data_IF_456364386223
#
_entry.id   IF_456364386223
#
_cell.length_a   1.000
_cell.length_b   1.000
_cell.length_c   1.000
_cell.angle_alpha   90.00
_cell.angle_beta   90.00
_cell.angle_gamma   90.00
#
_symmetry.space_group_name_H-M   'P 1'
#
loop_
_entity.id
_entity.type
_entity.pdbx_description
1 polymer ?
#
# COMPACT_ATOMS: atom_id res chain seq x y z
N UNK A 1 2.55 -20.41 12.89
CA UNK A 1 1.97 -21.99 11.62
C UNK A 1 2.97 -22.46 10.52
N UNK A 2 2.35 -21.06 9.50
CA UNK A 2 2.83 -21.56 8.09
C UNK A 2 4.20 -21.68 8.03
N UNK A 3 5.16 -20.34 8.41
CA UNK A 3 6.64 -19.72 8.61
C UNK A 3 7.01 -21.42 9.74
N UNK A 4 6.57 -22.06 10.99
CA UNK A 4 7.53 -22.96 11.50
C UNK A 4 7.15 -24.13 10.47
N UNK A 5 6.05 -24.40 9.75
CA UNK A 5 6.20 -25.72 8.97
C UNK A 5 7.18 -25.25 8.13
N UNK A 6 7.07 -24.54 7.24
CA UNK A 6 8.15 -24.00 5.75
C UNK A 6 9.73 -24.51 6.83
N UNK A 7 10.01 -23.76 8.01
CA UNK A 7 10.99 -24.01 8.53
C UNK A 7 11.51 -25.43 8.67
N UNK A 8 10.72 -26.24 9.24
CA UNK A 8 10.90 -27.81 9.41
C UNK A 8 11.02 -28.70 8.17
N UNK A 9 10.23 -28.24 7.00
CA UNK A 9 10.66 -28.70 5.68
C UNK A 9 12.04 -28.82 5.30
N UNK A 10 12.77 -27.66 5.86
CA UNK A 10 14.09 -27.43 5.49
C UNK A 10 15.34 -28.06 6.42
N UNK A 11 14.86 -28.49 7.66
CA UNK A 11 15.75 -29.06 8.61
C UNK A 11 15.94 -27.78 9.91
N UNK A 12 14.75 -27.42 9.64
CA UNK A 12 14.76 -26.17 10.84
C UNK A 12 15.10 -24.70 10.46
N UNK A 13 15.08 -23.40 11.51
CA UNK A 13 16.25 -22.09 11.36
C UNK A 13 17.55 -22.50 11.05
N UNK A 14 18.34 -23.40 11.64
CA UNK A 14 19.96 -23.14 10.42
C UNK A 14 19.53 -24.51 9.56
N UNK A 15 19.06 -25.32 9.14
CA UNK A 15 19.10 -25.82 7.73
C UNK A 15 18.70 -24.89 6.90
N UNK A 16 17.31 -24.27 7.37
CA UNK A 16 16.96 -23.27 5.96
C UNK A 16 17.92 -21.83 6.05
N UNK A 17 18.75 -21.68 7.05
CA UNK A 17 19.85 -20.51 6.68
C UNK A 17 20.85 -20.38 6.02
N UNK A 18 21.71 -21.91 6.71
CA UNK A 18 22.19 -22.63 5.19
C UNK A 18 22.27 -22.73 3.58
N UNK A 19 20.96 -23.43 3.97
CA UNK A 19 19.99 -23.43 2.35
C UNK A 19 20.22 -21.78 1.16
N UNK A 20 19.64 -20.96 2.81
CA UNK A 20 20.14 -19.59 1.71
C UNK A 20 21.03 -18.97 1.62
N UNK A 21 22.45 -19.55 2.36
CA UNK A 21 23.43 -18.92 2.23
C UNK A 21 24.17 -19.06 1.32
N UNK A 22 23.53 -20.95 1.19
CA UNK A 22 24.47 -21.45 -0.66
C UNK A 22 23.41 -21.17 -1.57
N UNK A 23 22.17 -20.13 -1.15
CA UNK A 23 21.50 -19.77 -2.79
C UNK A 23 22.48 -18.74 -3.37
N UNK A 24 23.20 -18.76 -4.81
CA UNK A 24 23.38 -17.94 -5.72
C UNK A 24 22.30 -17.66 -6.55
N UNK A 25 21.53 -16.73 -6.40
CA UNK A 25 20.32 -16.07 -7.61
C UNK A 25 21.47 -15.57 -8.87
N UNK A 26 20.83 -16.52 -9.43
CA UNK A 26 21.46 -16.95 -11.24
C UNK A 26 21.31 -15.31 -12.41
N UNK A 27 20.57 -14.31 -11.48
CA UNK A 27 20.28 -13.22 -12.15
C UNK A 27 21.71 -11.98 -11.90
N UNK A 28 22.48 -11.85 -11.09
CA UNK A 28 23.25 -10.91 -10.59
C UNK A 28 24.63 -11.96 -10.10
N UNK A 29 26.08 -11.46 -10.36
CA UNK A 29 27.15 -11.79 -9.32
C UNK A 29 27.08 -11.37 -7.45
N UNK A 30 25.52 -12.12 -7.13
CA UNK A 30 25.21 -11.52 -5.79
C UNK A 30 26.31 -12.72 -5.04
N UNK A 31 27.00 -11.96 -4.28
CA UNK A 31 27.89 -12.82 -3.58
C UNK A 31 27.28 -13.82 -2.67
N UNK A 32 27.65 -14.80 -2.40
CA UNK A 32 27.29 -15.81 -1.24
C UNK A 32 27.00 -15.31 0.44
N UNK A 33 26.02 -15.36 0.36
CA UNK A 33 25.81 -15.06 1.58
C UNK A 33 24.70 -13.63 1.80
N UNK A 34 24.85 -13.22 0.39
CA UNK A 34 23.83 -11.57 0.49
C UNK A 34 22.55 -11.82 1.29
N UNK A 35 22.13 -12.94 0.36
CA UNK A 35 20.46 -13.57 0.89
C UNK A 35 20.46 -13.47 2.60
N UNK A 36 21.43 -14.19 3.26
CA UNK A 36 21.33 -14.14 4.84
C UNK A 36 21.40 -12.56 5.34
N UNK A 37 21.43 -11.75 4.69
CA UNK A 37 21.97 -10.27 4.89
C UNK A 37 20.23 -9.77 5.42
N UNK A 38 20.07 -9.19 6.80
CA UNK A 38 19.16 -8.63 7.21
C UNK A 38 18.63 -7.65 6.25
N UNK A 39 19.35 -6.64 5.50
CA UNK A 39 18.89 -5.82 4.18
C UNK A 39 18.51 -6.50 3.05
N UNK A 40 18.80 -7.64 2.78
CA UNK A 40 18.93 -8.43 1.33
C UNK A 40 19.94 -7.79 0.60
N UNK A 41 19.43 -8.28 -0.74
CA UNK A 41 20.31 -8.04 -1.83
C UNK A 41 19.56 -6.84 -2.51
N UNK A 42 18.64 -6.12 -2.08
CA UNK A 42 18.59 -4.78 -2.84
C UNK A 42 17.83 -3.59 -1.10
N UNK A 43 18.91 -3.29 -0.31
CA UNK A 43 18.41 -2.54 0.57
C UNK A 43 17.51 -0.94 0.14
N UNK A 44 17.89 -0.63 -0.86
CA UNK A 44 17.45 1.22 -1.23
C UNK A 44 15.48 0.23 -1.84
N UNK A 45 15.21 -0.61 -2.28
CA UNK A 45 14.18 -1.29 -2.61
C UNK A 45 13.64 -1.32 -1.31
N UNK A 46 13.96 -2.37 -0.46
CA UNK A 46 13.74 -2.30 1.03
C UNK A 46 13.07 -1.17 2.20
N UNK A 47 13.87 -0.52 1.51
CA UNK A 47 13.93 0.95 2.55
C UNK A 47 12.46 1.59 1.94
N UNK A 48 12.57 1.47 0.77
CA UNK A 48 11.04 1.85 -0.47
C UNK A 48 10.03 1.19 -0.05
N UNK A 49 9.94 0.16 0.72
CA UNK A 49 8.94 -0.51 0.78
C UNK A 49 8.52 -0.16 2.20
N UNK A 50 8.97 -0.35 2.69
CA UNK A 50 9.04 0.05 4.25
C UNK A 50 8.65 1.56 4.32
N UNK A 51 8.99 2.62 3.67
CA UNK A 51 8.11 4.26 3.90
C UNK A 51 6.85 3.92 3.39
N UNK A 52 7.56 3.88 1.79
CA UNK A 52 5.76 3.41 1.27
C UNK A 52 4.53 2.98 2.40
N UNK A 53 5.04 1.81 2.94
CA UNK A 53 4.13 0.81 3.55
C UNK A 53 3.52 1.66 4.77
N UNK A 54 4.25 2.71 5.38
CA UNK A 54 4.82 2.96 6.67
C UNK A 54 3.97 4.34 7.03
N UNK A 55 4.55 5.29 6.11
CA UNK A 55 4.22 6.59 5.93
C UNK A 55 2.99 7.01 4.76
N UNK A 56 2.84 6.04 3.75
CA UNK A 56 2.23 6.25 2.50
C UNK A 56 0.40 6.18 3.75
N UNK A 57 0.35 4.74 3.91
CA UNK A 57 -1.15 4.37 4.52
C UNK A 57 -1.69 5.86 5.28
N UNK A 58 -0.59 6.35 5.82
CA UNK A 58 -1.46 7.99 6.43
C UNK A 58 -2.09 9.02 5.84
N UNK A 59 -1.47 8.68 4.20
CA UNK A 59 -2.53 9.48 2.73
C UNK A 59 -3.76 8.86 2.36
N UNK A 60 -3.68 7.70 2.62
CA UNK A 60 -4.91 6.71 1.72
C UNK A 60 -6.23 7.27 2.92
N UNK A 61 -7.24 7.62 1.64
CA UNK A 61 -8.37 7.64 2.18
C UNK A 61 -9.14 6.91 2.81
N UNK A 62 -9.13 5.56 2.45
CA UNK A 62 -9.68 4.33 3.15
C UNK A 62 -9.18 4.31 4.45
N UNK A 63 -8.28 4.75 5.04
CA UNK A 63 -7.48 4.65 6.03
C UNK A 63 -7.92 5.08 7.03
N UNK A 64 -7.70 6.79 6.63
CA UNK A 64 -8.55 8.29 7.07
C UNK A 64 -9.80 8.29 7.32
N UNK A 65 -10.76 7.51 6.94
CA UNK A 65 -12.00 7.30 7.03
C UNK A 65 -12.17 6.54 8.23
N UNK A 66 -11.53 5.80 8.99
CA UNK A 66 -11.94 4.68 9.99
C UNK A 66 -11.65 5.73 11.18
N UNK A 67 -10.67 6.40 11.12
CA UNK A 67 -10.54 7.70 12.22
C UNK A 67 -11.84 8.39 12.34
N UNK A 68 -12.61 8.88 11.53
CA UNK A 68 -14.02 9.27 11.46
C UNK A 68 -15.03 8.21 12.50
N UNK A 69 -14.63 6.99 12.27
CA UNK A 69 -15.29 5.67 13.19
C UNK A 69 -15.46 5.62 14.30
N UNK A 70 -14.24 6.53 14.84
CA UNK A 70 -13.83 6.50 16.44
C UNK A 70 -14.70 7.16 17.29
N UNK A 71 -15.71 6.41 18.50
CA UNK A 71 -16.67 7.06 19.05
C UNK A 71 -15.63 7.84 20.29
N UNK A 72 -14.50 7.53 20.89
CA UNK A 72 -14.08 7.88 22.17
C UNK A 72 -12.58 7.89 22.58
N UNK A 73 -11.98 9.12 22.63
CA UNK A 73 -10.26 9.03 22.83
C UNK A 73 -9.74 7.92 23.40
N UNK A 74 -10.76 6.87 24.33
CA UNK A 74 -9.65 5.74 25.09
C UNK A 74 -9.76 5.02 24.51
N UNK A 75 -10.51 4.84 23.56
CA UNK A 75 -10.08 3.19 21.92
C UNK A 75 -9.18 4.35 21.64
N UNK A 76 -8.82 5.23 21.10
CA UNK A 76 -7.83 5.77 20.20
C UNK A 76 -6.24 5.08 21.17
N UNK A 77 -5.78 5.23 21.85
CA UNK A 77 -4.92 4.92 22.90
C UNK A 77 -4.89 2.88 23.07
N UNK A 78 -5.72 2.29 23.28
CA UNK A 78 -5.88 1.03 23.54
C UNK A 78 -5.72 0.50 21.58
N UNK A 79 -6.31 1.03 21.12
CA UNK A 79 -6.68 0.83 19.46
C UNK A 79 -4.58 1.19 18.77
N UNK A 80 -4.04 1.91 19.35
CA UNK A 80 -2.54 2.11 19.18
C UNK A 80 -2.07 0.74 19.31
N UNK A 81 -1.72 1.05 20.80
CA UNK A 81 -1.27 -0.33 21.29
C UNK A 81 -1.30 -1.94 20.53
N UNK A 82 -2.52 -2.08 20.75
CA UNK A 82 -3.36 -3.68 19.94
C UNK A 82 -3.06 -3.30 18.95
N UNK A 83 -3.06 -2.70 17.58
CA UNK A 83 -2.58 -2.28 16.08
C UNK A 83 -1.03 -2.34 16.11
N UNK A 84 -0.13 -2.12 16.62
CA UNK A 84 1.49 -1.52 16.47
C UNK A 84 1.76 -3.46 16.86
N UNK A 85 1.07 -3.67 17.79
CA UNK A 85 1.71 -5.18 18.50
C UNK A 85 1.09 -5.98 17.40
N UNK A 86 0.09 -6.05 16.50
CA UNK A 86 -0.79 -6.65 15.51
C UNK A 86 0.61 -6.40 14.37
N UNK A 87 0.77 -5.70 13.86
CA UNK A 87 1.44 -4.73 12.49
C UNK A 87 2.73 -5.66 13.36
N UNK A 88 3.24 -5.35 14.35
CA UNK A 88 4.50 -5.82 14.02
C UNK A 88 4.92 -7.49 14.27
N UNK A 89 3.82 -8.09 14.54
CA UNK A 89 4.14 -9.62 14.33
C UNK A 89 3.04 -10.16 12.72
N UNK A 90 2.10 -9.11 12.01
CA UNK A 90 2.23 -8.95 10.65
C UNK A 90 3.10 -8.87 9.70
N UNK A 91 3.95 -7.63 10.15
CA UNK A 91 5.16 -7.07 9.25
C UNK A 91 5.98 -8.54 8.98
N UNK A 92 6.83 -8.40 10.35
CA UNK A 92 7.76 -10.04 10.68
C UNK A 92 7.19 -11.17 10.39
N UNK A 93 6.24 -11.43 9.90
CA UNK A 93 5.88 -12.79 9.75
C UNK A 93 5.84 -13.06 8.35
N UNK A 94 5.74 -11.80 7.36
CA UNK A 94 5.45 -11.45 6.25
C UNK A 94 7.12 -11.11 5.48
N UNK A 95 7.71 -10.51 6.20
CA UNK A 95 8.92 -10.56 5.85
C UNK A 95 9.70 -11.82 6.19
N UNK A 96 9.76 -12.52 7.13
CA UNK A 96 10.40 -13.37 7.04
C UNK A 96 10.08 -14.55 5.83
N UNK A 97 8.82 -14.66 5.33
CA UNK A 97 7.87 -15.42 4.70
C UNK A 97 8.82 -15.20 3.23
N UNK A 98 9.16 -13.97 2.93
CA UNK A 98 9.30 -13.72 2.17
C UNK A 98 10.74 -13.92 1.57
N UNK A 99 11.40 -13.74 2.70
CA UNK A 99 12.76 -14.10 2.87
C UNK A 99 13.37 -15.99 2.52
N UNK A 100 12.35 -16.85 3.36
CA UNK A 100 12.32 -18.13 3.03
C UNK A 100 11.81 -18.46 1.95
N UNK A 101 10.51 -17.54 1.22
CA UNK A 101 10.23 -17.73 -0.10
C UNK A 101 11.19 -18.02 -1.47
N UNK A 102 11.86 -17.70 -0.71
CA UNK A 102 12.92 -17.95 -1.92
C UNK A 102 14.05 -19.06 -2.21
N UNK A 103 13.94 -20.07 -1.16
CA UNK A 103 14.25 -21.34 -1.30
C UNK A 103 13.42 -22.07 -2.13
N UNK A 104 12.53 -22.02 -2.39
CA UNK A 104 11.08 -22.11 -3.12
C UNK A 104 11.38 -21.94 -4.65
N UNK A 105 12.61 -20.62 -5.31
CA UNK A 105 12.58 -20.39 -6.03
C UNK A 105 12.95 -21.03 -7.34
N UNK A 106 13.87 -21.99 -7.36
CA UNK A 106 14.68 -22.95 -7.92
C UNK A 106 13.51 -23.91 -8.41
N UNK A 107 12.33 -24.18 -8.06
CA UNK A 107 10.93 -24.86 -8.49
C UNK A 107 10.23 -24.25 -9.11
N UNK A 108 10.22 -22.86 -9.33
CA UNK A 108 9.61 -22.24 -10.07
C UNK A 108 10.02 -21.20 -11.31
N UNK A 109 9.67 -21.70 -12.52
CA UNK A 109 10.10 -20.67 -13.74
C UNK A 109 9.52 -19.35 -13.12
N UNK A 110 9.96 -18.56 -12.85
CA UNK A 110 9.85 -16.60 -12.67
C UNK A 110 9.33 -15.93 -13.81
N UNK A 111 10.33 -16.64 -14.73
CA UNK A 111 9.92 -15.50 -15.69
C UNK A 111 8.80 -16.00 -16.51
N UNK A 112 8.23 -16.87 -16.60
CA UNK A 112 7.05 -17.38 -17.22
C UNK A 112 5.83 -16.90 -16.53
N UNK A 113 6.28 -17.07 -14.45
CA UNK A 113 4.88 -17.73 -14.17
C UNK A 113 4.76 -16.57 -12.73
N UNK A 114 6.24 -15.60 -12.62
CA UNK A 114 6.54 -14.38 -11.74
C UNK A 114 6.78 -14.60 -9.98
N UNK A 115 7.21 -13.02 -9.74
CA UNK A 115 7.75 -13.43 -8.30
C UNK A 115 6.29 -14.46 -7.32
N UNK A 116 4.75 -13.75 -7.47
CA UNK A 116 3.96 -13.80 -6.71
C UNK A 116 3.60 -15.24 -6.58
N UNK A 117 4.03 -16.12 -7.98
CA UNK A 117 3.89 -17.66 -7.20
C UNK A 117 4.69 -18.36 -6.53
N UNK A 118 5.49 -17.37 -5.71
CA UNK A 118 6.41 -18.51 -4.54
C UNK A 118 5.32 -18.65 -3.45
N UNK A 119 4.63 -18.02 -3.13
CA UNK A 119 4.10 -18.12 -2.17
C UNK A 119 3.04 -19.39 -2.52
N UNK A 120 2.23 -19.58 -3.27
CA UNK A 120 1.47 -20.59 -3.54
C UNK A 120 2.31 -21.63 -3.70
N UNK A 121 3.29 -22.08 -4.18
CA UNK A 121 4.19 -23.15 -4.30
C UNK A 121 5.19 -23.65 -3.34
N UNK A 122 5.53 -22.78 -2.19
CA UNK A 122 5.61 -23.04 -0.76
C UNK A 122 4.53 -23.58 -0.09
N UNK A 123 3.50 -22.77 -0.41
CA UNK A 123 2.28 -23.55 0.34
C UNK A 123 1.99 -25.24 0.12
N UNK A 124 2.05 -25.80 -1.43
CA UNK A 124 1.69 -26.59 -2.05
C UNK A 124 2.77 -28.16 -1.61
N UNK A 125 3.83 -27.18 -0.59
CA UNK A 125 4.52 -28.38 0.62
C UNK A 125 3.95 -28.71 1.83
N UNK A 126 3.16 -28.00 1.87
CA UNK A 126 2.48 -28.09 3.06
C UNK A 126 0.98 -28.92 3.08
N UNK A 127 1.12 -29.48 4.58
CA UNK A 127 -0.61 -30.59 5.07
C UNK A 127 -1.67 -29.70 4.52
N UNK A 128 -2.27 -30.58 3.49
CA UNK A 128 -4.15 -30.04 3.44
C UNK A 128 -4.12 -29.22 3.95
N UNK A 129 -4.44 -29.53 5.27
CA UNK A 129 -5.29 -29.36 6.30
C UNK A 129 -4.85 -27.23 6.49
N UNK A 130 -3.66 -27.76 6.37
CA UNK A 130 -2.92 -26.50 6.64
C UNK A 130 -3.18 -25.22 5.46
N UNK A 131 -3.18 -25.55 4.53
CA UNK A 131 -3.25 -25.10 3.35
C UNK A 131 -4.95 -24.82 3.09
N UNK A 132 -5.42 -25.34 3.48
CA UNK A 132 -6.89 -25.18 3.63
C UNK A 132 -7.53 -23.94 4.19
N UNK A 133 -6.58 -24.05 5.62
CA UNK A 133 -6.89 -22.71 6.28
C UNK A 133 -6.01 -21.90 5.66
N UNK A 134 -4.83 -21.89 5.39
CA UNK A 134 -4.41 -20.70 4.88
C UNK A 134 -5.26 -20.18 3.31
N UNK A 135 -5.93 -20.50 2.92
CA UNK A 135 -6.22 -20.25 1.37
C UNK A 135 -7.61 -19.63 2.15
N UNK A 136 -8.03 -19.83 3.31
CA UNK A 136 -9.72 -19.08 3.78
C UNK A 136 -9.15 -17.95 4.55
N UNK A 137 -7.98 -17.96 5.13
CA UNK A 137 -7.71 -16.74 6.05
C UNK A 137 -7.00 -15.59 5.06
N UNK A 138 -6.41 -15.86 3.46
CA UNK A 138 -6.30 -15.20 2.80
C UNK A 138 -7.46 -14.60 1.91
N UNK A 139 -8.45 -15.28 1.37
CA UNK A 139 -9.81 -15.02 0.63
C UNK A 139 -10.47 -14.33 1.87
N UNK A 140 -10.46 -14.30 2.95
CA UNK A 140 -11.02 -13.79 4.21
C UNK A 140 -10.63 -12.09 4.12
N UNK A 141 -9.36 -11.88 4.21
CA UNK A 141 -8.92 -10.61 4.38
C UNK A 141 -8.44 -9.73 2.89
N UNK A 142 -8.37 -10.15 1.28
CA UNK A 142 -8.83 -10.07 0.83
C UNK A 142 -10.56 -9.25 0.77
N UNK A 143 -11.31 -9.97 0.89
CA UNK A 143 -13.18 -9.38 1.28
C UNK A 143 -12.41 -8.25 2.05
N UNK A 144 -12.10 -8.05 2.93
CA UNK A 144 -12.52 -7.02 3.81
C UNK A 144 -11.94 -5.80 3.04
N UNK A 145 -11.05 -6.31 2.37
CA UNK A 145 -10.05 -5.25 2.16
C UNK A 145 -10.90 -4.30 0.55
N UNK A 146 -11.05 -5.26 -0.03
CA UNK A 146 -11.81 -5.20 -1.02
C UNK A 146 -13.90 -4.53 -0.70
N UNK A 147 -13.96 -5.02 0.28
CA UNK A 147 -15.20 -4.02 0.72
C UNK A 147 -14.97 -3.13 1.30
N UNK A 148 -14.11 -2.55 2.14
CA UNK A 148 -13.54 -1.04 2.08
C UNK A 148 -12.98 -0.29 1.22
N UNK A 149 -12.73 -0.42 0.47
CA UNK A 149 -11.86 0.27 -0.53
C UNK A 149 -13.48 0.28 -1.73
N UNK A 150 -14.23 -0.78 -1.93
CA UNK A 150 -15.33 -0.37 -2.58
C UNK A 150 -16.59 0.66 -2.13
N UNK A 151 -16.19 0.22 -0.89
CA UNK A 151 -17.16 1.35 -0.14
C UNK A 151 -16.91 2.95 0.28
N UNK A 152 -15.66 3.29 0.37
CA UNK A 152 -15.24 4.19 0.17
C UNK A 152 -15.33 4.92 -1.23
N UNK A 153 -14.81 4.30 -2.07
CA UNK A 153 -14.92 4.61 -3.67
C UNK A 153 -16.27 5.08 -4.37
N UNK A 154 -17.50 4.49 -3.41
CA UNK A 154 -19.04 4.17 -4.34
C UNK A 154 -19.11 5.29 -3.30
N UNK A 155 -18.94 5.98 -1.67
CA UNK A 155 -19.29 6.77 -0.94
C UNK A 155 -18.61 7.94 -1.36
N UNK A 156 -17.73 7.88 -1.67
CA UNK A 156 -17.04 9.30 -2.15
C UNK A 156 -17.95 9.75 -3.68
N UNK A 157 -18.04 9.20 -4.38
CA UNK A 157 -18.74 9.38 -6.02
C UNK A 157 -19.83 10.22 -5.57
N UNK A 158 -20.68 8.97 -4.54
CA UNK A 158 -22.14 9.16 -4.21
C UNK A 158 -22.42 10.90 -3.74
N UNK A 159 -21.64 11.39 -2.54
CA UNK A 159 -21.86 12.06 -1.55
C UNK A 159 -20.92 13.08 -2.04
N UNK A 160 -19.89 13.16 -2.71
CA UNK A 160 -19.13 14.54 -2.78
C UNK A 160 -18.96 14.66 -4.26
N UNK A 161 -19.39 13.98 -4.99
CA UNK A 161 -19.65 14.53 -6.43
C UNK A 161 -20.82 14.71 -6.72
N UNK A 162 -22.20 13.59 -6.99
CA UNK A 162 -23.40 13.52 -7.10
C UNK A 162 -24.17 14.29 -6.47
N UNK A 163 -24.05 14.49 -4.78
CA UNK A 163 -24.68 14.99 -3.88
C UNK A 163 -24.64 16.43 -3.81
N UNK A 164 -23.14 16.74 -4.24
CA UNK A 164 -22.83 18.29 -4.64
C UNK A 164 -23.70 19.03 -5.85
N UNK A 165 -23.51 18.05 -7.08
CA UNK A 165 -24.07 18.66 -8.32
C UNK A 165 -25.36 18.48 -8.04
N UNK A 166 -26.28 17.48 -7.31
CA UNK A 166 -27.73 17.49 -6.90
C UNK A 166 -28.01 17.07 -5.94
N UNK A 167 -28.51 18.90 -5.46
CA UNK A 167 -28.68 18.87 -3.85
C UNK A 167 -30.10 18.45 -2.95
N UNK A 168 -30.80 17.83 -4.41
CA UNK A 168 -31.87 16.72 -3.57
C UNK A 168 -32.18 15.39 -4.03
N UNK A 169 -30.94 14.95 -3.50
CA UNK A 169 -31.36 13.58 -3.78
C UNK A 169 -31.42 13.08 -2.54
N UNK A 170 -32.48 12.52 -2.33
CA UNK A 170 -32.86 11.97 -0.83
C UNK A 170 -31.94 10.52 -0.76
N UNK A 171 -32.36 10.51 0.95
CA UNK A 171 -31.39 9.13 1.01
C UNK A 171 -31.47 8.10 0.53
N UNK A 172 -32.97 7.58 0.10
CA UNK A 172 -33.00 6.30 -0.36
C UNK A 172 -32.24 6.10 -1.67
N UNK A 173 -32.46 7.35 -2.97
CA UNK A 173 -32.02 7.21 -3.86
C UNK A 173 -30.13 7.31 -3.66
N UNK A 174 -29.92 8.01 -2.74
CA UNK A 174 -27.82 8.22 -2.53
C UNK A 174 -27.61 6.70 -2.14
N UNK A 175 -28.19 5.84 -0.99
CA UNK A 175 -27.85 4.63 -1.19
C UNK A 175 -28.68 3.03 -2.26
N UNK A 176 -29.12 4.18 -3.10
CA UNK A 176 -29.72 2.94 -4.27
C UNK A 176 -28.08 3.10 -5.37
N UNK A 177 -27.80 4.87 -5.31
CA UNK A 177 -26.44 4.82 -6.52
C UNK A 177 -24.96 4.53 -5.86
N UNK A 178 -24.88 4.45 -4.39
CA UNK A 178 -23.70 3.83 -3.69
C UNK A 178 -23.86 2.27 -4.21
N UNK A 179 -25.07 1.49 -4.06
CA UNK A 179 -25.34 0.50 -4.22
C UNK A 179 -24.80 0.26 -5.72
N UNK A 180 -25.05 0.78 -6.44
CA UNK A 180 -24.89 0.51 -8.72
C UNK A 180 -23.40 0.57 -8.61
N UNK A 181 -22.90 1.90 -8.01
CA UNK A 181 -21.20 2.41 -8.15
C UNK A 181 -20.72 0.61 -6.76
N UNK A 182 -21.09 0.52 -6.10
CA UNK A 182 -20.35 -1.06 -5.52
C UNK A 182 -20.46 -2.12 -6.37
N UNK A 183 -21.67 -2.39 -7.29
CA UNK A 183 -21.70 -3.17 -8.32
C UNK A 183 -20.55 -2.83 -9.18
N UNK A 184 -20.67 -1.54 -9.63
CA UNK A 184 -19.66 -1.61 -11.12
C UNK A 184 -18.35 -1.79 -10.56
N UNK A 185 -17.83 -1.26 -9.99
CA UNK A 185 -16.41 -1.27 -9.09
C UNK A 185 -15.81 -3.28 -8.99
N UNK A 186 -16.80 -3.39 -8.68
CA UNK A 186 -16.09 -5.08 -8.16
C UNK A 186 -15.95 -5.67 -9.10
N UNK A 187 -17.35 -4.91 -10.49
CA UNK A 187 -16.92 -5.88 -11.75
C UNK A 187 -16.03 -5.44 -12.48
N UNK A 188 -15.40 -4.15 -12.48
CA UNK A 188 -14.18 -3.41 -13.11
C UNK A 188 -13.42 -4.19 -12.29
N UNK A 189 -13.00 -4.42 -11.27
CA UNK A 189 -11.98 -5.25 -10.35
C UNK A 189 -11.88 -6.40 -11.26
N UNK A 190 -13.31 -7.05 -11.21
CA UNK A 190 -12.67 -8.48 -11.69
C UNK A 190 -11.94 -8.33 -13.18
N UNK A 191 -12.58 -7.21 -14.17
CA UNK A 191 -12.24 -7.32 -15.25
C UNK A 191 -11.20 -7.22 -15.49
N UNK A 192 -10.60 -6.64 -14.62
CA UNK A 192 -8.82 -5.99 -14.43
C UNK A 192 -7.66 -6.96 -13.87
N UNK A 193 -8.48 -7.72 -13.02
CA UNK A 193 -7.89 -9.03 -12.56
C UNK A 193 -7.80 -9.98 -14.15
N UNK A 194 -8.87 -10.19 -14.49
CA UNK A 194 -8.82 -11.11 -15.60
C UNK A 194 -7.79 -10.67 -16.55
N UNK A 195 -7.55 -9.47 -16.54
CA UNK A 195 -6.83 -8.86 -18.02
C UNK A 195 -5.74 -9.19 -17.22
N UNK A 196 -5.16 -8.34 -16.40
CA UNK A 196 -3.69 -8.84 -15.44
C UNK A 196 -3.31 -10.29 -15.57
N UNK A 197 -4.28 -11.23 -14.87
CA UNK A 197 -4.07 -12.71 -14.99
C UNK A 197 -3.16 -13.15 -16.69
N UNK A 198 -4.20 -12.77 -18.14
CA UNK A 198 -3.66 -12.92 -19.09
C UNK A 198 -2.57 -12.53 -19.61
N UNK A 199 -2.54 -10.83 -18.85
CA UNK A 199 -1.55 -9.97 -20.13
C UNK A 199 -0.07 -10.17 -19.20
N UNK A 200 -0.08 -10.65 -18.16
CA UNK A 200 1.13 -11.15 -17.36
C UNK A 200 2.34 -9.30 -16.53
N UNK A 201 1.16 -8.42 -16.37
CA UNK A 201 1.45 -7.20 -16.09
C UNK A 201 2.02 -6.83 -14.88
N UNK A 202 2.93 -7.06 -14.83
CA UNK A 202 3.83 -6.52 -13.58
C UNK A 202 3.69 -7.83 -12.44
N UNK A 203 4.95 -7.87 -11.19
CA UNK A 203 4.32 -8.54 -10.19
C UNK A 203 3.46 -7.57 -9.48
N UNK A 204 2.52 -7.94 -8.45
CA UNK A 204 1.26 -7.79 -7.66
C UNK A 204 2.07 -6.57 -7.00
N UNK A 205 3.30 -6.49 -6.42
CA UNK A 205 3.67 -5.58 -5.49
C UNK A 205 4.25 -4.63 -6.46
N UNK A 206 4.59 -4.59 -7.62
CA UNK A 206 5.10 -3.00 -8.53
C UNK A 206 3.45 -2.51 -8.73
N UNK A 207 2.42 -3.14 -8.89
CA UNK A 207 0.62 -2.47 -9.43
C UNK A 207 0.42 -1.69 -7.89
N UNK A 208 0.71 -2.64 -7.04
CA UNK A 208 0.26 -1.35 -5.50
C UNK A 208 1.77 -0.25 -5.59
N UNK A 209 2.60 -0.78 -5.78
CA UNK A 209 3.31 0.53 -5.82
C UNK A 209 2.79 1.66 -6.57
N UNK A 210 2.84 1.21 -7.46
CA UNK A 210 1.78 2.47 -8.57
C UNK A 210 0.85 3.17 -7.78
N UNK A 211 -0.38 2.48 -7.01
CA UNK A 211 -0.76 2.84 -6.96
C UNK A 211 -1.05 3.56 -5.49
N UNK A 212 -0.43 2.80 -4.52
CA UNK A 212 -0.52 3.40 -3.23
C UNK A 212 0.71 4.51 -3.40
N UNK A 213 1.62 4.69 -4.05
CA UNK A 213 2.61 6.00 -4.73
C UNK A 213 1.98 6.96 -5.03
N UNK A 214 0.65 6.56 -5.97
CA UNK A 214 0.06 7.70 -6.93
C UNK A 214 -0.72 8.84 -5.57
N UNK A 215 -1.65 7.65 -4.81
CA UNK A 215 -2.98 8.14 -3.79
C UNK A 215 -1.96 8.76 -2.51
N UNK A 216 -0.45 8.17 -2.14
CA UNK A 216 0.20 9.07 -1.20
C UNK A 216 0.88 9.88 -1.23
N UNK A 217 1.22 10.21 -2.70
CA UNK A 217 2.11 10.69 -3.40
C UNK A 217 0.83 12.45 -3.34
N UNK A 218 -0.38 11.99 -3.65
CA UNK A 218 -1.10 13.27 -3.89
C UNK A 218 -1.73 13.76 -2.52
N UNK A 219 -2.06 12.96 -1.45
CA UNK A 219 -2.92 13.29 -0.47
C UNK A 219 -2.07 13.29 0.91
N UNK A 220 -1.00 12.83 1.16
CA UNK A 220 -0.08 12.72 2.11
C UNK A 220 0.29 14.16 3.00
N UNK A 221 0.63 14.97 1.37
CA UNK A 221 1.36 16.39 2.36
C UNK A 221 0.12 17.45 2.46
N UNK A 222 -1.08 17.56 1.74
CA UNK A 222 -1.69 17.90 1.55
C UNK A 222 -2.46 17.53 3.77
N UNK A 223 -2.91 16.49 3.40
CA UNK A 223 -3.30 16.19 4.36
C UNK A 223 -2.67 16.62 6.02
N UNK A 224 -1.62 16.01 6.16
CA UNK A 224 -0.69 16.52 7.06
C UNK A 224 -0.11 17.87 7.15
N UNK A 225 -0.41 18.39 6.43
CA UNK A 225 -0.03 20.14 6.40
C UNK A 225 -1.27 20.80 6.53
N UNK A 226 -2.83 20.53 6.32
CA UNK A 226 -4.04 21.37 6.60
C UNK A 226 -4.35 20.92 8.48
N UNK A 227 -4.02 19.56 8.09
CA UNK A 227 -3.74 19.19 10.03
C UNK A 227 -3.10 20.46 10.96
N UNK A 228 -1.85 20.78 10.29
CA UNK A 228 -0.79 21.18 11.37
C UNK A 228 -0.21 22.32 10.73
N UNK A 229 -0.19 23.12 9.55
CA UNK A 229 0.27 23.86 9.14
C UNK A 229 -0.84 24.50 8.54
N UNK A 230 -1.13 26.45 9.69
CA UNK A 230 -1.73 27.12 8.95
C UNK A 230 -2.25 27.55 7.96
N UNK A 231 -0.58 27.75 7.23
CA UNK A 231 -0.52 28.50 6.39
C UNK A 231 -0.93 27.88 4.54
N UNK A 232 -1.38 26.43 5.13
CA UNK A 232 -1.60 25.39 3.46
C UNK A 232 -2.61 26.06 2.55
N UNK A 233 -2.39 26.46 0.97
CA UNK A 233 -2.99 26.83 0.39
C UNK A 233 -3.49 25.97 -0.71
N UNK A 234 -5.03 26.06 -1.03
CA UNK A 234 -5.92 25.55 -2.18
C UNK A 234 -4.61 24.96 -2.97
N UNK A 235 -4.02 26.32 -3.76
CA UNK A 235 -3.42 26.21 -4.71
C UNK A 235 -2.09 24.87 -4.37
N UNK A 236 -1.55 24.52 -3.35
CA UNK A 236 -0.95 23.77 -2.74
C UNK A 236 -1.09 22.40 -3.05
N UNK A 237 -2.37 22.40 -2.36
CA UNK A 237 -3.12 21.11 -2.50
C UNK A 237 -3.33 20.56 -3.83
N UNK A 238 -3.41 21.70 -4.93
CA UNK A 238 -3.98 20.90 -6.00
C UNK A 238 -2.95 20.77 -6.65
N UNK A 239 -1.58 21.50 -6.33
CA UNK A 239 -0.23 20.79 -7.04
C UNK A 239 0.09 19.47 -6.36
N UNK A 240 -0.18 19.12 -5.51
CA UNK A 240 0.02 17.80 -4.64
C UNK A 240 -0.74 16.89 -5.30
N UNK A 241 -2.09 17.28 -5.73
CA UNK A 241 -2.94 16.29 -6.35
C UNK A 241 -2.56 16.23 -7.55
N UNK A 242 -1.99 16.87 -8.70
CA UNK A 242 -1.45 16.83 -10.03
C UNK A 242 0.15 15.71 -9.68
N UNK A 243 0.95 16.28 -9.12
CA UNK A 243 2.38 15.67 -8.50
C UNK A 243 2.52 14.65 -8.00
N UNK A 244 1.80 13.93 -7.69
CA UNK A 244 1.70 12.73 -6.97
C UNK A 244 1.12 11.33 -7.75
N UNK A 245 0.13 11.70 -8.80
CA UNK A 245 0.08 10.88 -9.62
C UNK A 245 0.68 11.55 -11.23
N UNK A 246 1.00 12.54 -11.26
CA UNK A 246 2.05 12.61 -12.34
C UNK A 246 3.23 11.62 -12.07
N UNK A 247 3.99 11.81 -11.11
CA UNK A 247 5.31 11.22 -10.92
C UNK A 247 5.11 9.61 -11.19
N UNK A 248 3.78 9.03 -10.38
CA UNK A 248 3.80 7.46 -11.10
C UNK A 248 3.77 7.13 -11.89
N UNK A 249 2.86 8.37 -12.94
CA UNK A 249 2.38 8.37 -14.19
C UNK A 249 3.54 8.51 -15.56
N UNK A 250 4.54 9.27 -15.30
CA UNK A 250 5.78 9.04 -15.74
C UNK A 250 6.66 8.18 -15.26
N UNK A 251 6.57 7.42 -14.00
CA UNK A 251 7.36 5.91 -13.91
C UNK A 251 7.12 4.79 -14.59
N UNK A 252 5.24 4.70 -15.35
CA UNK A 252 4.64 3.81 -15.40
C UNK A 252 5.20 3.98 -17.02
N UNK A 253 5.00 5.45 -17.48
CA UNK A 253 5.05 5.90 -19.11
C UNK A 253 6.21 5.56 -19.61
N UNK A 254 7.27 6.19 -19.06
CA UNK A 254 8.85 6.14 -19.44
C UNK A 254 9.63 5.72 -18.18
N UNK A 255 9.86 4.59 -17.96
CA UNK A 255 10.30 3.76 -17.12
C UNK A 255 11.78 3.21 -17.31
N UNK A 256 12.29 3.29 -18.52
CA UNK A 256 13.28 2.87 -19.04
C UNK A 256 14.53 4.18 -18.51
N UNK A 257 13.69 5.54 -18.97
CA UNK A 257 14.64 6.67 -19.02
C UNK A 257 15.02 7.18 -17.99
N UNK A 258 14.25 6.35 -16.44
CA UNK A 258 14.46 7.33 -15.37
C UNK A 258 15.89 6.34 -14.59
N UNK A 259 16.36 6.93 -13.81
CA UNK A 259 17.52 6.39 -13.02
C UNK A 259 16.83 5.59 -12.40
N UNK A 260 18.45 4.07 -12.55
CA UNK A 260 17.82 2.55 -12.02
C UNK A 260 17.29 2.70 -10.70
N UNK A 261 17.21 3.29 -9.57
CA UNK A 261 16.62 3.57 -8.44
C UNK A 261 15.15 3.77 -8.51
N UNK A 262 15.21 4.72 -9.38
CA UNK A 262 13.70 5.06 -9.29
C UNK A 262 12.83 4.19 -10.87
N UNK A 263 13.08 3.51 -11.36
CA UNK A 263 12.60 2.31 -12.18
C UNK A 263 11.60 1.76 -11.13
N UNK A 264 12.07 1.29 -10.23
CA UNK A 264 10.93 0.44 -9.04
C UNK A 264 9.68 1.77 -8.71
N UNK A 265 8.18 1.46 -9.02
CA UNK A 265 7.36 1.84 -8.83
C UNK A 265 7.16 2.00 -7.24
N UNK A 266 7.75 1.27 -6.73
CA UNK A 266 7.58 1.53 -4.72
C UNK A 266 8.55 3.21 -4.81
N UNK A 267 9.68 2.88 -5.05
CA UNK A 267 10.71 4.10 -4.87
C UNK A 267 10.27 5.04 -5.34
N UNK A 268 9.88 4.85 -6.49
CA UNK A 268 9.15 6.33 -7.43
C UNK A 268 7.59 6.81 -6.21
N UNK A 269 7.02 5.97 -6.12
CA UNK A 269 5.75 6.32 -4.45
C UNK A 269 6.75 7.13 -3.44
N UNK A 270 7.43 6.58 -3.02
CA UNK A 270 8.21 7.25 -1.98
C UNK A 270 8.51 8.59 -2.67
N UNK A 271 9.20 9.10 -3.61
CA UNK A 271 9.76 10.07 -4.19
C UNK A 271 8.66 11.16 -4.46
N UNK A 272 7.24 10.29 -4.89
CA UNK A 272 5.90 11.56 -4.82
C UNK A 272 5.84 12.02 -3.89
N UNK A 273 5.72 10.83 -2.56
CA UNK A 273 5.66 11.48 -1.05
C UNK A 273 6.66 12.57 -0.82
N UNK A 274 8.09 12.17 -1.04
CA UNK A 274 8.84 13.52 -0.92
C UNK A 274 8.38 14.74 -1.23
N UNK A 275 8.14 14.90 -2.49
CA UNK A 275 8.07 15.77 -3.75
C UNK A 275 6.43 16.47 -2.57
N UNK A 276 5.68 15.37 -2.91
CA UNK A 276 4.26 16.29 -2.09
C UNK A 276 4.89 17.01 -0.74
N UNK A 277 5.33 16.67 0.07
CA UNK A 277 5.95 17.60 0.98
C UNK A 277 6.70 18.19 0.96
N UNK A 278 7.58 18.61 0.18
CA UNK A 278 8.39 19.68 -0.52
C UNK A 278 7.45 21.23 -1.02
N UNK A 279 7.12 20.19 -1.90
CA UNK A 279 6.06 21.15 -2.88
C UNK A 279 4.50 21.92 -2.07
N UNK A 280 4.65 21.26 -1.21
CA UNK A 280 3.32 21.72 -0.81
C UNK A 280 3.39 23.15 0.57
N UNK A 281 4.56 23.10 1.25
CA UNK A 281 4.90 24.06 2.02
C UNK A 281 5.61 25.17 0.80
N UNK A 282 6.28 25.30 -0.11
CA UNK A 282 7.38 25.90 -1.25
C UNK A 282 5.82 26.82 -1.65
N UNK A 283 4.41 25.97 -2.17
CA UNK A 283 3.97 26.70 -2.87
C UNK A 283 2.77 27.44 -2.12
N UNK A 284 2.45 26.63 -0.79
CA UNK A 284 2.02 27.43 0.34
C UNK A 284 2.16 29.39 0.64
N UNK A 285 3.97 29.39 0.75
CA UNK A 285 4.83 30.07 1.27
C UNK A 285 4.46 31.12 -0.30
N UNK A 286 4.14 30.77 -1.10
CA UNK A 286 4.55 31.70 -2.65
C UNK A 286 3.36 32.09 -2.50
N UNK A 287 2.18 31.66 -2.43
CA UNK A 287 0.72 32.09 -2.27
C UNK A 287 0.65 33.22 -1.56
N UNK A 288 -0.22 34.04 -2.44
CA UNK A 288 -0.65 35.03 -1.25
C UNK A 288 -2.21 35.03 -1.04
N UNK A 289 -3.02 34.42 -1.65
CA UNK A 289 -4.19 33.39 -1.26
C UNK A 289 -4.31 32.96 -0.06
N UNK A 290 -4.66 32.92 1.28
CA UNK A 290 -4.57 32.27 1.83
C UNK A 290 -5.73 31.28 2.58
N UNK A 291 -6.50 31.11 1.22
CA UNK A 291 -7.89 29.99 1.31
C UNK A 291 -8.11 29.10 1.95
N UNK A 292 -7.16 28.15 2.70
CA UNK A 292 -7.97 27.41 3.36
C UNK A 292 -8.27 27.93 4.85
N UNK A 293 -9.45 28.67 5.02
CA UNK A 293 -9.84 28.81 6.77
C UNK A 293 -9.45 27.24 7.83
N UNK A 294 -8.20 27.70 8.37
CA UNK A 294 -7.83 26.48 9.46
C UNK A 294 -8.59 26.52 10.99
N UNK A 295 -8.86 27.80 10.80
CA UNK A 295 -9.07 28.38 12.51
C UNK A 295 -9.32 27.39 13.52
N UNK A 296 -10.63 26.73 13.15
CA UNK A 296 -11.55 26.30 14.22
C UNK A 296 -10.77 24.91 14.31
N UNK A 297 -10.25 24.13 13.39
CA UNK A 297 -9.81 22.70 13.27
C UNK A 297 -8.22 23.15 14.27
N UNK A 298 -7.40 23.93 13.94
CA UNK A 298 -6.35 23.95 14.81
C UNK A 298 -6.45 24.19 16.12
N UNK A 299 -7.67 25.29 16.28
CA UNK A 299 -7.73 25.55 18.15
C UNK A 299 -7.89 24.11 18.66
N UNK A 300 -9.05 23.20 17.79
CA UNK A 300 -9.11 21.66 18.83
C UNK A 300 -8.28 21.03 18.96
N UNK A 301 -7.05 21.01 17.47
CA UNK A 301 -5.94 20.42 17.50
C UNK A 301 -4.94 20.53 18.85
N UNK A 302 -4.65 21.87 19.31
CA UNK A 302 -3.81 22.30 20.12
C UNK A 302 -4.06 22.35 21.74
N UNK A 303 -5.51 21.85 22.15
CA UNK A 303 -6.48 22.03 22.96
C UNK A 303 -6.18 19.88 23.33
N UNK A 304 -5.94 19.11 22.46
CA UNK A 304 -5.96 17.57 22.91
C UNK A 304 -4.24 17.00 22.74
N UNK A 305 -3.45 17.71 22.52
CA UNK A 305 -1.77 17.17 23.10
C UNK A 305 -1.92 17.67 24.78
#
# INVERSE_FOLDING_TARGET
VIIFSVLNLNGGLVGSLTALSQYSSSADNISKGVMTSIFGPDPISLIGVVLLTSFGTWGLPQMVQKFYAIKDESSIKKGTIISTIFAFIVAGGCYFLGAFGRLFESQIDISSSGFDSIVPTMLSHLPEAIVAVAVVLVLSASMSTLSSLVLASSSTLTLDLIGELKKDLNEHDKLRIMKIFTAIFVLLSAVVAIIQYKGGIGFIAQLMGISWGSLAGAFLAPFLFGLYWEKTSTSAVWVSFIAGPGIMLINMLFRPMLPSILQSPINAGVLAMIVGMILVPIVSLLDKEKNVEPRLIFEKVKISF
#
